data_IF_921461794663
#
_entry.id   IF_921461794663
#
_cell.length_a   1.000
_cell.length_b   1.000
_cell.length_c   1.000
_cell.angle_alpha   90.00
_cell.angle_beta   90.00
_cell.angle_gamma   90.00
#
_symmetry.space_group_name_H-M   'P 1'
#
loop_
_entity.id
_entity.type
_entity.pdbx_description
1 polymer ?
#
# COMPACT_ATOMS: atom_id res chain seq x y z
N UNK A 1 9.57 -6.59 -4.20
CA UNK A 1 8.97 -6.39 -2.98
C UNK A 1 10.01 -5.89 -2.50
N UNK A 2 9.96 -4.44 -1.76
CA UNK A 2 10.49 -3.64 -0.71
C UNK A 2 9.94 -3.78 0.92
N UNK A 3 10.72 -4.19 2.21
CA UNK A 3 10.09 -3.75 3.10
C UNK A 3 10.41 -2.38 3.71
N UNK A 4 9.41 -0.63 4.01
CA UNK A 4 10.17 0.31 3.97
C UNK A 4 9.39 0.77 5.44
N UNK A 5 10.12 1.50 5.95
CA UNK A 5 9.54 1.94 7.09
C UNK A 5 9.89 3.66 6.79
N UNK A 6 8.47 4.39 7.05
CA UNK A 6 8.76 5.34 6.49
C UNK A 6 7.87 6.19 7.68
N UNK A 7 8.01 6.79 8.20
CA UNK A 7 7.36 8.01 9.40
C UNK A 7 6.32 8.65 9.28
N UNK A 8 6.25 8.94 7.44
CA UNK A 8 5.52 9.87 7.14
C UNK A 8 3.78 9.01 6.89
N UNK A 9 3.81 7.66 6.97
CA UNK A 9 3.03 7.22 6.65
C UNK A 9 2.11 7.18 8.17
N UNK A 10 2.36 7.31 9.68
CA UNK A 10 1.77 7.23 10.60
C UNK A 10 0.67 8.61 10.40
N UNK A 11 1.06 9.38 9.71
CA UNK A 11 0.05 10.83 9.35
C UNK A 11 -1.13 10.89 8.15
N UNK A 12 -1.35 9.31 7.76
CA UNK A 12 -2.45 9.18 6.89
C UNK A 12 -4.18 8.79 7.27
N UNK A 13 -3.95 8.77 9.34
CA UNK A 13 -4.95 8.30 9.78
C UNK A 13 -4.29 7.44 10.84
N UNK A 14 -5.67 6.98 11.97
CA UNK A 14 -5.67 6.27 13.09
C UNK A 14 -5.30 4.86 12.64
N UNK A 15 -4.55 4.30 13.34
CA UNK A 15 -3.84 2.89 13.22
C UNK A 15 -2.65 2.88 12.20
N UNK A 16 -2.17 3.74 11.52
CA UNK A 16 -1.45 3.98 10.15
C UNK A 16 -0.34 3.79 11.22
N UNK A 17 0.65 2.56 10.89
CA UNK A 17 1.89 2.58 11.20
C UNK A 17 3.09 2.84 10.03
N UNK A 18 4.24 3.06 10.59
CA UNK A 18 5.41 3.14 9.91
C UNK A 18 5.64 2.64 9.12
N UNK A 19 5.53 1.28 8.78
CA UNK A 19 5.84 -0.26 8.35
C UNK A 19 4.75 -0.43 6.90
N UNK A 20 5.64 -0.97 5.63
CA UNK A 20 5.11 -1.81 4.91
C UNK A 20 5.43 -2.17 3.97
N UNK A 21 5.10 -2.73 3.06
CA UNK A 21 5.44 -3.23 2.15
C UNK A 21 5.47 -2.29 0.44
N UNK A 22 6.39 -1.87 -0.06
CA UNK A 22 6.20 -1.36 -1.15
C UNK A 22 6.92 -2.32 -2.82
N UNK A 23 5.71 -2.41 -3.50
CA UNK A 23 5.97 -3.51 -4.72
C UNK A 23 6.04 -2.31 -6.19
N UNK A 24 6.34 -2.72 -6.66
CA UNK A 24 6.44 -2.08 -8.30
C UNK A 24 6.20 -3.71 -9.34
N UNK A 25 4.70 -3.11 -9.58
CA UNK A 25 4.30 -4.11 -10.72
C UNK A 25 4.52 -3.81 -11.83
N UNK A 26 4.97 -4.46 -12.81
CA UNK A 26 5.28 -3.70 -14.58
C UNK A 26 4.71 -5.16 -15.37
N UNK A 27 3.66 -4.04 -15.90
CA UNK A 27 2.96 -5.06 -17.11
C UNK A 27 4.52 -5.17 -18.27
N UNK A 28 3.77 -6.18 -19.44
CA UNK A 28 4.93 -6.55 -20.60
C UNK A 28 4.85 -5.28 -21.14
N UNK A 29 4.29 -4.37 -21.57
CA UNK A 29 4.32 -3.29 -22.22
C UNK A 29 4.73 -2.16 -21.27
N UNK A 30 5.84 -2.26 -20.56
CA UNK A 30 6.91 -1.70 -19.69
C UNK A 30 6.25 -0.45 -18.61
N UNK A 31 4.62 -0.75 -18.33
CA UNK A 31 3.85 0.19 -17.78
C UNK A 31 4.12 -0.43 -16.38
N UNK A 32 4.67 1.01 -15.44
CA UNK A 32 4.74 0.52 -14.18
C UNK A 32 3.79 1.14 -12.88
N UNK A 33 3.11 -0.01 -11.76
CA UNK A 33 2.07 0.82 -10.96
C UNK A 33 2.97 0.60 -9.79
N UNK A 34 2.88 1.50 -9.00
CA UNK A 34 3.85 1.25 -7.66
C UNK A 34 2.32 1.18 -6.50
N UNK A 35 2.50 -0.28 -5.45
CA UNK A 35 1.28 -0.49 -4.68
C UNK A 35 2.24 -0.83 -3.53
N UNK A 36 1.60 -0.16 -2.63
CA UNK A 36 1.98 -0.28 -1.17
C UNK A 36 0.76 -0.80 -0.20
N UNK A 37 1.46 -2.49 0.64
CA UNK A 37 0.81 -2.68 1.39
C UNK A 37 1.16 -1.87 3.17
N UNK A 38 -0.04 -1.34 3.55
CA UNK A 38 0.45 -0.84 4.83
C UNK A 38 0.24 -1.93 6.08
N UNK A 39 1.09 -1.71 7.28
CA UNK A 39 0.40 -2.45 8.05
C UNK A 39 -0.34 -1.68 9.09
N UNK A 40 -1.75 -1.74 9.73
CA UNK A 40 -1.97 -1.26 10.69
C UNK A 40 -1.84 -1.78 12.28
N UNK A 41 -1.72 -0.60 13.37
CA UNK A 41 -1.24 -1.15 14.29
C UNK A 41 -2.67 -2.28 15.35
N UNK A 42 -3.81 -1.77 15.03
CA UNK A 42 -4.68 -2.63 14.67
C UNK A 42 -5.12 -4.36 14.66
N UNK A 43 -3.67 -4.75 13.71
CA UNK A 43 -2.99 -6.14 12.89
C UNK A 43 -3.92 -6.21 11.65
N UNK A 44 -4.57 -5.28 10.61
CA UNK A 44 -4.84 -5.28 9.76
C UNK A 44 -4.25 -5.27 9.24
N UNK A 45 -4.64 -4.97 7.45
CA UNK A 45 -3.34 -4.11 6.55
C UNK A 45 -4.16 -3.91 5.42
N UNK A 46 -3.87 -2.59 4.93
CA UNK A 46 -4.66 -1.72 3.63
C UNK A 46 -3.94 -1.72 2.35
N UNK A 47 -4.55 -2.77 1.25
CA UNK A 47 -3.83 -2.17 0.13
C UNK A 47 -3.86 -0.60 -0.33
N UNK A 48 -2.94 0.28 -0.69
CA UNK A 48 -2.67 1.25 -1.39
C UNK A 48 -2.27 1.44 -2.62
N UNK A 49 -2.61 2.08 -3.99
CA UNK A 49 -2.54 1.93 -5.42
C UNK A 49 -2.99 3.37 -6.01
N UNK A 50 -2.48 3.53 -6.95
CA UNK A 50 -2.82 4.89 -7.63
C UNK A 50 -3.33 4.73 -9.02
N UNK A 51 -4.90 5.11 -9.20
CA UNK A 51 -5.24 5.19 -11.00
C UNK A 51 -6.03 6.54 -11.30
N UNK A 52 -5.88 6.91 -12.30
CA UNK A 52 -6.26 8.03 -12.49
C UNK A 52 -5.95 9.13 -12.04
N UNK A 53 -4.53 9.54 -11.40
CA UNK A 53 -3.90 10.20 -10.49
C UNK A 53 -4.41 9.84 -8.90
N UNK A 54 -5.60 9.27 -8.74
CA UNK A 54 -6.18 9.22 -7.21
C UNK A 54 -5.46 8.14 -6.57
N UNK A 55 -5.41 8.21 -5.37
CA UNK A 55 -4.98 7.07 -4.34
C UNK A 55 -6.01 6.43 -4.01
N UNK A 56 -6.23 5.15 -3.79
CA UNK A 56 -6.87 4.26 -4.04
C UNK A 56 -6.44 3.23 -2.35
N UNK A 57 -7.68 3.04 -1.30
CA UNK A 57 -7.10 2.15 -0.18
C UNK A 57 -7.97 1.17 -0.06
N UNK A 58 -7.92 0.24 0.18
CA UNK A 58 -8.70 -1.02 0.32
C UNK A 58 -8.35 -2.26 0.79
N UNK A 59 -9.04 -2.64 2.27
CA UNK A 59 -8.69 -3.55 2.68
C UNK A 59 -8.30 -5.03 2.05
N UNK A 60 -7.15 -5.58 2.79
CA UNK A 60 -6.45 -6.48 2.05
C UNK A 60 -7.49 -7.78 1.86
N UNK A 61 -8.24 -7.96 2.25
CA UNK A 61 -8.95 -8.81 2.50
C UNK A 61 -10.72 -9.18 1.46
N UNK A 62 -10.34 -7.92 1.01
CA UNK A 62 -10.99 -8.13 -0.24
C UNK A 62 -10.62 -8.40 -2.07
N UNK A 63 -9.22 -8.14 -2.11
CA UNK A 63 -8.40 -8.80 -2.66
C UNK A 63 -8.06 -9.57 -2.61
N UNK A 64 -7.47 -10.41 -2.04
CA UNK A 64 -7.15 -11.78 -1.29
C UNK A 64 -8.06 -12.93 -1.01
N UNK A 65 -8.15 -13.70 -2.12
CA UNK A 65 -9.48 -14.86 -1.85
C UNK A 65 -8.87 -15.86 -1.35
#
# INVERSE_FOLDING_TARGET
PNCIMRPSWKNRGSFYTEYGVSMRCVKHDQTGSNIVLHYLSNGTAVLNFSFQKEMFFVPIVFILK
#
